data_IF_580952296614
#
_entry.id   IF_580952296614
#
_cell.length_a   1.000
_cell.length_b   1.000
_cell.length_c   1.000
_cell.angle_alpha   90.00
_cell.angle_beta   90.00
_cell.angle_gamma   90.00
#
_symmetry.space_group_name_H-M   'P 1'
#
loop_
_entity.id
_entity.type
_entity.pdbx_description
1 polymer ?
#
# COMPACT_ATOMS: atom_id res chain seq x y z
N UNK A 1 17.24 3.12 -13.63
CA UNK A 1 16.67 4.09 -13.48
C UNK A 1 15.44 4.96 -12.26
N UNK A 2 15.48 3.71 -11.53
CA UNK A 2 14.67 3.10 -10.19
C UNK A 2 14.94 3.79 -9.09
N UNK A 3 16.52 3.51 -8.56
CA UNK A 3 16.59 3.52 -7.37
C UNK A 3 15.88 4.31 -6.15
N UNK A 4 15.66 5.54 -6.61
CA UNK A 4 15.22 7.11 -6.00
C UNK A 4 13.95 6.37 -5.83
N UNK A 5 13.08 6.57 -6.31
CA UNK A 5 11.86 5.66 -6.60
C UNK A 5 11.73 4.79 -5.58
N UNK A 6 12.30 3.45 -5.86
CA UNK A 6 12.14 2.46 -4.09
C UNK A 6 12.67 3.52 -3.08
N UNK A 7 13.41 3.68 -3.01
CA UNK A 7 13.71 4.37 -2.01
C UNK A 7 12.89 5.38 -1.36
N UNK A 8 11.92 6.21 -1.96
CA UNK A 8 10.92 7.02 -1.59
C UNK A 8 10.18 5.80 -0.75
N UNK A 9 9.73 4.80 -1.99
CA UNK A 9 8.49 4.22 -2.04
C UNK A 9 8.48 3.26 -0.06
N UNK A 10 9.80 3.15 -0.20
CA UNK A 10 10.50 2.08 1.25
C UNK A 10 10.18 3.23 2.12
N UNK A 11 10.60 4.06 1.94
CA UNK A 11 10.90 4.79 3.38
C UNK A 11 9.53 5.84 3.60
N UNK A 12 8.26 5.96 2.74
CA UNK A 12 7.16 6.25 3.09
C UNK A 12 6.30 5.37 3.76
N UNK A 13 6.36 3.93 3.40
CA UNK A 13 5.91 2.92 3.93
C UNK A 13 6.33 2.28 4.60
N UNK A 14 7.36 2.59 5.54
CA UNK A 14 8.34 2.64 6.76
C UNK A 14 7.63 3.71 7.97
N UNK A 15 7.37 4.94 7.39
CA UNK A 15 6.94 5.79 8.38
C UNK A 15 5.47 5.89 8.29
N UNK A 16 4.90 5.14 7.49
CA UNK A 16 3.03 4.75 7.45
C UNK A 16 3.11 3.57 8.59
N UNK A 17 3.91 3.02 8.66
CA UNK A 17 4.03 1.76 9.39
C UNK A 17 4.36 2.63 10.79
N UNK A 18 5.12 3.23 11.29
CA UNK A 18 5.40 4.03 12.59
C UNK A 18 4.55 4.85 13.18
N UNK A 19 3.63 5.25 12.10
CA UNK A 19 1.97 5.92 12.29
C UNK A 19 1.50 5.09 12.68
N UNK A 20 1.12 4.09 12.24
CA UNK A 20 0.01 2.76 12.23
C UNK A 20 0.46 2.43 14.04
N UNK A 21 1.83 2.39 14.15
CA UNK A 21 1.93 1.58 15.83
C UNK A 21 1.93 2.76 17.12
N UNK A 22 1.79 4.24 16.47
CA UNK A 22 1.69 5.27 16.69
C UNK A 22 0.29 5.05 18.00
N UNK A 23 -0.32 4.61 17.32
CA UNK A 23 -1.88 5.03 17.96
C UNK A 23 -2.19 4.12 19.29
N UNK A 24 -2.94 4.97 19.76
CA UNK A 24 -3.06 3.74 21.04
C UNK A 24 -3.47 2.44 21.44
N UNK A 25 -4.41 1.92 20.39
CA UNK A 25 -4.74 0.88 20.31
C UNK A 25 -5.88 0.64 18.96
N UNK A 26 -6.01 -0.65 18.43
CA UNK A 26 -6.40 -0.92 17.13
C UNK A 26 -7.92 0.26 16.96
N UNK A 27 -8.52 0.16 17.83
CA UNK A 27 -9.84 1.12 17.94
C UNK A 27 -9.67 2.49 17.52
N UNK A 28 -8.75 3.09 17.84
CA UNK A 28 -8.16 4.46 17.25
C UNK A 28 -7.98 5.05 16.02
N UNK A 29 -7.35 3.66 14.92
CA UNK A 29 -7.21 3.92 13.75
C UNK A 29 -8.34 4.07 12.57
N UNK A 30 -9.35 3.18 13.39
CA UNK A 30 -10.95 3.34 12.28
C UNK A 30 -11.97 4.39 13.35
N UNK A 31 -10.76 5.75 14.39
CA UNK A 31 -11.45 7.06 14.53
C UNK A 31 -11.54 8.02 13.70
N UNK A 32 -12.60 8.25 13.10
CA UNK A 32 -12.53 9.78 11.98
C UNK A 32 -12.78 10.90 13.70
N UNK A 33 -12.03 12.48 12.94
CA UNK A 33 -11.82 13.17 13.92
C UNK A 33 -11.78 14.63 13.08
N UNK A 34 -13.02 15.80 13.24
CA UNK A 34 -13.06 16.97 12.61
C UNK A 34 -13.78 16.63 11.05
N UNK A 35 -13.13 17.22 10.18
CA UNK A 35 -13.55 16.97 8.55
C UNK A 35 -12.80 15.22 8.04
N UNK A 36 -12.03 14.74 8.22
CA UNK A 36 -11.39 13.57 8.35
C UNK A 36 -12.74 12.24 7.73
N UNK A 37 -13.03 11.78 6.70
CA UNK A 37 -13.94 11.10 6.17
C UNK A 37 -13.61 9.66 5.90
N UNK A 38 -12.27 9.31 5.99
CA UNK A 38 -11.84 8.30 5.83
C UNK A 38 -10.76 8.06 7.22
N UNK A 39 -11.35 6.79 8.01
CA UNK A 39 -9.93 6.50 8.85
C UNK A 39 -8.89 6.24 8.42
N UNK A 40 -7.89 6.11 9.54
CA UNK A 40 -6.04 5.49 8.92
C UNK A 40 -6.24 3.77 8.53
N UNK A 41 -7.02 3.46 9.31
CA UNK A 41 -7.41 2.12 8.88
C UNK A 41 -7.87 1.69 7.16
N UNK A 42 -8.61 2.12 6.67
CA UNK A 42 -9.11 2.58 5.40
C UNK A 42 -8.54 3.03 4.52
N UNK A 43 -8.03 3.92 5.13
CA UNK A 43 -6.67 4.49 3.78
C UNK A 43 -5.66 3.32 3.81
N UNK A 44 -4.83 2.99 4.56
CA UNK A 44 -3.92 1.56 5.01
C UNK A 44 -4.71 0.76 4.01
N UNK A 45 -5.77 -0.07 4.45
CA UNK A 45 -5.87 -1.08 3.15
C UNK A 45 -6.15 -0.59 2.01
N UNK A 46 -6.51 0.15 1.51
CA UNK A 46 -6.93 0.94 0.02
C UNK A 46 -5.54 1.47 -0.37
N UNK A 47 -3.90 2.01 0.14
CA UNK A 47 -2.70 1.99 -0.34
C UNK A 47 -2.33 0.49 -0.65
N UNK A 48 -2.61 -0.70 0.13
CA UNK A 48 -1.83 -1.96 -0.13
C UNK A 48 -2.97 -2.70 -1.35
N UNK A 49 -4.32 -2.47 -1.54
CA UNK A 49 -4.88 -2.51 -2.77
C UNK A 49 -4.01 -1.95 -3.77
N UNK A 50 -3.89 -0.91 -3.81
CA UNK A 50 -4.03 0.05 -4.70
C UNK A 50 -2.32 -0.15 -4.96
N UNK A 51 -1.06 -0.21 -3.97
CA UNK A 51 0.45 -0.66 -4.71
C UNK A 51 0.22 -2.49 -5.31
N UNK A 52 -0.80 -2.84 -4.60
CA UNK A 52 -0.55 -4.30 -5.10
C UNK A 52 -1.15 -4.81 -6.59
N UNK A 53 -1.92 -3.87 -7.06
CA UNK A 53 -2.13 -3.96 -8.18
C UNK A 53 -1.66 -3.18 -8.90
N UNK A 54 -1.22 -1.48 -8.68
CA UNK A 54 -0.75 -0.87 -9.98
C UNK A 54 1.14 -0.93 -10.13
N UNK A 55 1.66 -1.07 -8.57
CA UNK A 55 3.03 -1.56 -8.90
C UNK A 55 3.12 -2.82 -8.83
N UNK A 56 2.44 -4.05 -8.46
CA UNK A 56 3.15 -5.47 -7.96
C UNK A 56 2.31 -5.99 -9.33
N UNK A 57 1.37 -5.93 -9.63
CA UNK A 57 0.76 -6.28 -10.94
C UNK A 57 0.97 -5.88 -11.97
N UNK A 58 0.46 -4.63 -12.46
CA UNK A 58 0.75 -3.99 -13.49
C UNK A 58 2.15 -3.86 -14.26
N UNK A 59 2.50 -3.33 -12.90
CA UNK A 59 4.23 -2.89 -13.28
C UNK A 59 5.31 -4.10 -13.41
N UNK A 60 4.80 -4.48 -11.89
CA UNK A 60 5.65 -6.06 -11.64
C UNK A 60 5.40 -7.31 -12.55
N UNK A 61 4.20 -7.38 -12.74
CA UNK A 61 3.82 -8.75 -13.92
C UNK A 61 3.49 -9.50 -12.46
N UNK A 62 3.19 -9.47 -11.21
CA UNK A 62 2.90 -10.43 -10.23
C UNK A 62 1.32 -10.37 -9.96
N UNK A 63 0.69 -11.79 -10.22
CA UNK A 63 -0.62 -11.46 -10.28
C UNK A 63 -1.34 -11.14 -9.19
N UNK A 64 -2.25 -10.11 -9.11
CA UNK A 64 -3.05 -10.10 -7.70
C UNK A 64 -4.31 -9.61 -8.50
N UNK A 65 -5.42 -10.38 -7.49
CA UNK A 65 -6.88 -9.92 -7.15
C UNK A 65 -6.98 -8.86 -6.89
N UNK A 66 -7.35 -7.61 -7.30
CA UNK A 66 -8.04 -6.42 -6.25
C UNK A 66 -9.13 -6.96 -5.64
N UNK A 67 -9.74 -6.82 -4.57
CA UNK A 67 -10.96 -6.79 -3.64
C UNK A 67 -11.24 -5.37 -3.40
N UNK A 68 -11.73 -4.02 -4.44
CA UNK A 68 -11.91 -3.12 -3.80
C UNK A 68 -12.86 -2.88 -2.55
N UNK A 69 -13.77 -3.21 -3.32
CA UNK A 69 -15.09 -3.28 -2.60
C UNK A 69 -14.59 -3.71 -0.82
N UNK A 70 -13.84 -4.14 -0.31
CA UNK A 70 -13.44 -4.71 0.95
C UNK A 70 -12.51 -3.69 1.58
N UNK A 71 -12.31 -3.12 0.77
CA UNK A 71 -11.03 -1.84 1.16
C UNK A 71 -11.26 -0.75 2.00
N UNK A 72 -13.12 -0.46 1.36
CA UNK A 72 -13.68 0.57 2.14
C UNK A 72 -14.71 -0.32 2.97
N UNK A 73 -15.23 -1.45 2.83
CA UNK A 73 -16.19 -2.28 3.84
C UNK A 73 -15.33 -2.43 4.90
N UNK A 74 -14.41 -3.25 4.92
CA UNK A 74 -13.52 -3.55 6.02
C UNK A 74 -13.53 -2.57 7.36
N UNK A 75 -13.40 -2.89 8.39
CA UNK A 75 -13.71 -2.02 9.92
C UNK A 75 -12.90 -3.14 10.86
N UNK A 76 -12.45 -2.64 11.62
CA UNK A 76 -12.08 -3.34 12.96
C UNK A 76 -10.92 -4.27 12.69
N UNK A 77 -9.95 -4.00 11.68
CA UNK A 77 -8.66 -4.80 11.12
C UNK A 77 -7.74 -4.60 12.35
N UNK A 78 -7.25 -5.69 13.07
CA UNK A 78 -6.18 -5.18 13.59
C UNK A 78 -4.76 -4.57 13.59
N UNK A 79 -4.24 -3.40 13.97
CA UNK A 79 -3.43 -2.80 13.47
C UNK A 79 -1.78 -3.74 12.84
N UNK A 80 -1.72 -4.62 13.49
CA UNK A 80 -0.46 -6.18 13.13
C UNK A 80 -0.98 -6.61 11.73
N UNK A 81 -2.37 -6.63 11.24
CA UNK A 81 -2.82 -7.27 10.10
C UNK A 81 -2.38 -6.34 8.95
N UNK A 82 -2.92 -4.51 9.45
CA UNK A 82 -2.62 -3.36 8.65
C UNK A 82 -0.90 -3.49 8.25
N UNK A 83 -0.44 -3.51 9.09
CA UNK A 83 1.09 -3.76 9.14
C UNK A 83 1.45 -4.45 8.34
N UNK A 84 1.53 -6.30 8.60
CA UNK A 84 1.78 -7.26 7.98
C UNK A 84 1.30 -6.87 6.55
N UNK A 85 0.33 -6.58 6.05
CA UNK A 85 -0.01 -6.06 4.77
C UNK A 85 0.93 -5.06 4.32
N UNK A 86 0.92 -3.77 4.82
CA UNK A 86 2.05 -2.75 4.41
C UNK A 86 3.41 -3.28 3.84
N UNK A 87 3.88 -4.49 5.12
CA UNK A 87 5.40 -5.11 4.72
C UNK A 87 5.40 -5.65 3.14
N UNK A 88 4.44 -6.58 3.36
CA UNK A 88 4.14 -7.15 2.20
C UNK A 88 4.18 -6.57 0.48
N UNK A 89 2.93 -5.26 0.89
CA UNK A 89 2.91 -4.52 -0.37
C UNK A 89 4.86 -4.18 -0.91
N UNK A 90 5.11 -3.35 0.87
CA UNK A 90 6.31 -2.64 0.29
C UNK A 90 7.32 -3.75 -0.14
N UNK A 91 7.57 -4.78 -0.09
CA UNK A 91 8.07 -5.74 -0.83
C UNK A 91 7.98 -6.17 -2.55
N UNK A 92 7.02 -6.32 -2.64
CA UNK A 92 6.08 -6.56 -4.01
C UNK A 92 7.01 -5.00 -4.58
N UNK A 93 6.73 -3.77 -4.13
CA UNK A 93 6.91 -2.48 -4.61
C UNK A 93 8.33 -2.73 -4.89
N UNK A 94 9.17 -3.10 -3.97
CA UNK A 94 10.66 -3.18 -4.74
C UNK A 94 10.66 -4.14 -5.47
N UNK A 95 10.37 -5.30 -5.40
CA UNK A 95 10.81 -6.12 -6.49
C UNK A 95 10.01 -5.88 -7.59
N UNK A 96 8.86 -5.37 -7.79
CA UNK A 96 8.76 -5.10 -9.34
C UNK A 96 9.16 -4.02 -9.69
N UNK A 97 9.60 -2.70 -9.25
CA UNK A 97 11.24 -1.59 -9.14
C UNK A 97 12.40 -2.13 -9.96
N UNK A 98 12.81 -3.23 -9.19
CA UNK A 98 14.17 -3.70 -9.42
C UNK A 98 14.25 -4.86 -10.32
N UNK A 99 12.97 -4.96 -10.63
CA UNK A 99 12.66 -6.36 -11.96
C UNK A 99 12.18 -5.50 -13.26
N UNK A 100 12.38 -4.20 -13.32
CA UNK A 100 11.30 -3.48 -14.11
C UNK A 100 12.16 -3.28 -15.43
N UNK A 101 12.06 -3.28 -16.64
CA UNK A 101 12.54 -3.22 -18.11
C UNK A 101 12.17 -2.28 -18.02
N UNK A 102 12.98 -1.30 -19.03
CA UNK A 102 12.51 0.36 -19.24
C UNK A 102 11.67 -0.21 -20.65
N UNK A 103 12.06 -1.48 -20.96
CA UNK A 103 11.18 -1.34 -22.51
C UNK A 103 9.37 -1.55 -22.47
N UNK A 104 8.82 -2.03 -20.98
CA UNK A 104 7.48 -2.27 -20.64
C UNK A 104 6.89 -0.64 -20.18
N UNK A 105 7.31 0.61 -20.30
CA UNK A 105 7.24 1.26 -20.10
C UNK A 105 6.63 1.85 -21.30
N UNK A 106 7.13 1.91 -22.05
CA UNK A 106 6.98 2.11 -23.89
C UNK A 106 5.47 1.53 -24.15
N UNK A 107 5.06 0.66 -23.68
CA UNK A 107 3.56 -0.69 -23.78
C UNK A 107 2.69 0.27 -23.48
N UNK A 108 2.75 1.03 -22.80
CA UNK A 108 1.36 2.00 -22.41
C UNK A 108 0.85 2.97 -23.22
N UNK A 109 1.20 3.53 -24.29
CA UNK A 109 1.28 4.82 -25.06
C UNK A 109 -0.12 4.50 -26.07
N UNK A 110 -0.28 3.27 -26.54
CA UNK A 110 -1.81 2.97 -27.84
C UNK A 110 -2.85 3.52 -27.05
#
# INVERSE_FOLDING_TARGET
MWPELRELFVRDLQQLIAELEAYPDDTSVWRVRGHIVNPAGTLALHLIGNLSQFVGADLGGVPFERDREAEFARWDVPRAELIAGLREVSARVVAALDGLDEARLDEGSA
#
